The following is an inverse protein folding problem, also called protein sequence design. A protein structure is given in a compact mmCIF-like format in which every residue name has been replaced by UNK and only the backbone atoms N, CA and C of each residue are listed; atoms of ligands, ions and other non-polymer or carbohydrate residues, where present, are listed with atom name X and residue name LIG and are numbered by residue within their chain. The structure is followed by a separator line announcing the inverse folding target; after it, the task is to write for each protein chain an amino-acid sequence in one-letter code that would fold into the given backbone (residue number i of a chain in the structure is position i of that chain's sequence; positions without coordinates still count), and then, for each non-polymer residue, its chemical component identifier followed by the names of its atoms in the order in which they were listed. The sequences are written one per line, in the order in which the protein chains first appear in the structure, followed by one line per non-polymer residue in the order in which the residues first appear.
data_IF_869263990852
#
_entry.id   IF_869263990852
#
_cell.length_a   1.000
_cell.length_b   1.000
_cell.length_c   1.000
_cell.angle_alpha   90.00
_cell.angle_beta   90.00
_cell.angle_gamma   90.00
#
_symmetry.space_group_name_H-M   'P 1'
#
loop_
_entity.id
_entity.type
_entity.pdbx_description
1 polymer ?
#
# COMPACT_ATOMS: atom_id res chain seq x y z
N UNK A 1 -9.41 -18.30 -60.15
CA UNK A 1 -8.78 -18.70 -59.34
C UNK A 1 -8.34 -17.47 -58.67
N UNK A 2 -9.13 -16.86 -57.29
CA UNK A 2 -9.08 -15.76 -56.79
C UNK A 2 -9.08 -15.93 -55.14
N UNK A 3 -8.17 -16.35 -54.53
CA UNK A 3 -7.38 -16.47 -53.07
C UNK A 3 -7.87 -15.24 -52.42
N UNK A 4 -9.32 -15.00 -51.91
CA UNK A 4 -9.18 -13.67 -50.85
C UNK A 4 -8.36 -14.00 -49.48
N UNK A 5 -7.06 -13.79 -49.02
CA UNK A 5 -6.32 -13.97 -47.87
C UNK A 5 -6.96 -13.07 -46.92
N UNK A 6 -8.12 -13.33 -45.86
CA UNK A 6 -8.39 -12.51 -44.77
C UNK A 6 -7.26 -12.98 -43.90
N UNK A 7 -6.59 -11.72 -43.48
CA UNK A 7 -5.70 -11.16 -42.40
C UNK A 7 -6.57 -11.50 -41.42
N UNK A 8 -6.59 -12.33 -40.61
CA UNK A 8 -7.12 -12.04 -39.39
C UNK A 8 -6.11 -11.88 -37.94
N UNK A 9 -6.19 -10.54 -37.54
CA UNK A 9 -5.34 -9.88 -36.68
C UNK A 9 -6.12 -10.49 -34.98
N UNK A 10 -5.10 -11.99 -34.43
CA UNK A 10 -5.37 -12.21 -33.83
C UNK A 10 -4.88 -10.87 -32.98
N UNK A 11 -5.87 -10.05 -32.60
CA UNK A 11 -5.47 -9.11 -30.46
C UNK A 11 -5.26 -10.05 -29.58
N UNK A 12 -4.40 -10.77 -29.64
CA UNK A 12 -3.48 -11.40 -28.41
C UNK A 12 -3.71 -9.84 -27.63
N UNK A 13 -5.24 -10.01 -26.48
CA UNK A 13 -5.25 -9.11 -25.26
C UNK A 13 -4.12 -9.23 -24.25
N UNK A 14 -3.06 -9.08 -24.42
CA UNK A 14 -1.74 -8.54 -23.16
C UNK A 14 -2.99 -8.20 -22.05
N UNK A 15 -3.09 -8.69 -21.46
CA UNK A 15 -3.79 -8.47 -20.19
C UNK A 15 -2.75 -8.24 -18.72
N UNK A 16 -2.34 -6.59 -18.77
CA UNK A 16 -1.56 -5.78 -18.23
C UNK A 16 -1.59 -6.63 -16.89
N UNK A 17 -0.72 -7.02 -16.36
CA UNK A 17 -0.23 -7.38 -14.78
C UNK A 17 -0.23 -6.28 -14.13
N UNK A 18 -0.98 -5.46 -14.35
CA UNK A 18 -0.84 -4.04 -13.39
C UNK A 18 -2.14 -3.72 -12.65
N UNK A 19 -2.69 -4.52 -12.21
CA UNK A 19 -3.90 -4.30 -10.70
C UNK A 19 -3.63 -5.10 -10.03
N UNK A 20 -2.92 -5.91 -9.56
CA UNK A 20 -2.67 -6.55 -8.59
C UNK A 20 -1.81 -5.63 -7.18
N UNK A 21 -0.47 -5.45 -7.64
CA UNK A 21 -0.31 -4.32 -7.05
C UNK A 21 -0.97 -3.30 -6.66
N UNK A 22 -1.09 -2.63 -8.06
CA UNK A 22 -1.76 -1.25 -7.44
C UNK A 22 -3.09 -1.25 -6.18
N UNK A 23 -3.91 -2.59 -6.51
CA UNK A 23 -4.44 -2.47 -5.37
C UNK A 23 -4.11 -2.96 -3.72
N UNK A 24 -3.12 -3.73 -3.76
CA UNK A 24 -1.93 -4.03 -2.10
C UNK A 24 -2.02 -2.57 -1.54
N UNK A 25 -1.05 -1.62 -2.66
CA UNK A 25 -1.01 -0.79 -2.15
C UNK A 25 -1.60 0.10 -1.79
N UNK A 26 -3.28 0.49 -2.49
CA UNK A 26 -4.17 1.39 -1.71
C UNK A 26 -4.53 0.59 -1.03
N UNK A 27 -4.93 -0.80 -0.67
CA UNK A 27 -5.21 -1.22 1.03
C UNK A 27 -4.46 -1.17 2.25
N UNK A 28 -3.04 -1.09 1.80
CA UNK A 28 -1.66 -0.68 2.76
C UNK A 28 -2.19 0.85 3.17
N UNK A 29 -2.57 1.30 2.30
CA UNK A 29 -2.11 3.10 2.48
C UNK A 29 -3.41 3.19 3.12
N UNK A 30 -4.96 2.58 3.45
CA UNK A 30 -5.99 3.04 3.98
C UNK A 30 -5.47 1.86 5.32
N UNK A 31 -5.20 0.78 5.56
CA UNK A 31 -4.76 0.17 6.96
C UNK A 31 -3.77 1.16 7.87
N UNK A 32 -2.61 1.49 7.37
CA UNK A 32 -2.13 2.36 7.94
C UNK A 32 -2.21 3.47 8.09
N UNK A 33 -2.86 4.18 7.74
CA UNK A 33 -3.69 5.71 7.95
C UNK A 33 -5.00 5.58 9.12
N UNK A 34 -5.63 3.95 8.81
CA UNK A 34 -6.89 3.63 9.93
C UNK A 34 -5.90 3.36 10.86
N UNK A 35 -5.29 2.65 11.23
CA UNK A 35 -3.97 1.90 12.39
C UNK A 35 -3.80 3.26 12.98
N UNK A 36 -3.21 4.50 12.48
CA UNK A 36 -2.78 5.86 13.09
C UNK A 36 -3.92 6.73 14.02
N UNK A 37 -4.96 6.46 12.73
CA UNK A 37 -5.68 7.46 13.87
C UNK A 37 -6.28 6.29 15.03
N UNK A 38 -6.44 5.42 14.67
CA UNK A 38 -6.73 4.59 15.94
C UNK A 38 -5.98 4.76 17.21
N UNK A 39 -4.48 4.84 16.79
CA UNK A 39 -3.23 4.70 17.90
C UNK A 39 -3.81 5.89 19.07
N UNK A 40 -4.06 7.21 17.99
CA UNK A 40 -4.84 8.46 18.23
C UNK A 40 -3.15 9.11 18.94
N UNK A 41 -2.02 8.89 18.04
CA UNK A 41 -0.87 9.41 18.80
C UNK A 41 0.61 8.93 17.63
N UNK A 42 1.30 9.84 18.28
CA UNK A 42 2.31 9.79 17.45
C UNK A 42 2.39 10.49 16.19
N UNK A 43 3.15 10.73 14.93
CA UNK A 43 2.96 10.98 13.51
C UNK A 43 2.50 9.86 13.07
N UNK A 44 1.56 10.63 11.69
CA UNK A 44 1.46 9.65 10.45
C UNK A 44 2.11 8.90 10.21
N UNK A 45 2.25 7.94 9.70
CA UNK A 45 3.05 6.88 8.25
C UNK A 45 2.47 7.00 7.28
N UNK A 46 3.74 6.87 6.12
CA UNK A 46 3.50 6.83 5.10
C UNK A 46 3.90 5.60 4.19
N UNK A 47 3.30 5.08 3.50
CA UNK A 47 3.61 3.81 2.92
C UNK A 47 4.77 4.13 1.47
N UNK A 48 5.40 3.74 1.91
CA UNK A 48 6.70 4.31 0.98
C UNK A 48 6.41 2.87 -0.77
N UNK A 49 6.79 1.85 -0.08
CA UNK A 49 6.31 0.41 -1.10
C UNK A 49 5.48 -0.95 -0.26
N UNK A 50 5.09 -1.66 -1.47
CA UNK A 50 4.68 -2.96 -0.68
C UNK A 50 5.16 -4.00 -1.29
N UNK A 51 5.15 -5.03 -0.48
CA UNK A 51 6.21 -6.17 -1.16
C UNK A 51 5.25 -8.02 -0.42
N UNK A 52 6.07 -8.84 -0.97
CA UNK A 52 5.44 -10.14 -0.11
C UNK A 52 3.52 -10.47 -0.66
N UNK A 53 3.26 -9.97 -1.50
CA UNK A 53 2.20 -9.93 -1.80
C UNK A 53 1.70 -11.06 -2.14
N UNK A 54 0.63 -11.95 -1.30
CA UNK A 54 0.19 -12.88 -1.09
C UNK A 54 -1.55 -12.94 -0.58
N UNK A 55 -2.30 -13.64 -1.80
CA UNK A 55 -3.43 -13.70 -1.69
C UNK A 55 -4.27 -15.24 -1.64
N UNK A 56 -3.18 -16.31 -1.39
CA UNK A 56 -4.43 -17.87 -1.16
C UNK A 56 -5.00 -17.75 -0.29
N UNK A 57 -4.73 -17.38 1.06
CA UNK A 57 -5.80 -16.95 2.12
C UNK A 57 -6.01 -15.98 2.72
N UNK A 58 -6.40 -15.04 1.71
CA UNK A 58 -6.97 -13.41 2.24
C UNK A 58 -6.14 -12.00 1.86
N UNK A 59 -5.23 -11.40 2.32
CA UNK A 59 -4.54 -10.72 2.10
C UNK A 59 -3.57 -10.70 3.04
N UNK A 60 -2.27 -11.23 2.53
CA UNK A 60 -0.65 -11.05 3.36
C UNK A 60 0.37 -10.42 2.25
N UNK A 61 0.65 -8.91 2.76
CA UNK A 61 1.42 -8.12 2.55
C UNK A 61 2.92 -7.60 3.60
N UNK A 62 3.99 -7.27 2.86
CA UNK A 62 4.79 -6.46 4.03
C UNK A 62 4.89 -4.83 3.26
N UNK A 63 4.92 -3.68 4.60
CA UNK A 63 4.75 -2.95 4.11
C UNK A 63 6.00 -2.54 4.79
N UNK A 64 6.60 -0.92 3.41
CA UNK A 64 7.76 -0.21 4.04
C UNK A 64 7.42 0.84 3.98
N UNK A 65 7.29 1.73 5.35
CA UNK A 65 6.77 2.63 6.14
C UNK A 65 7.93 3.41 6.50
N UNK A 66 7.42 4.96 6.56
CA UNK A 66 8.10 6.14 6.98
C UNK A 66 7.23 6.72 7.85
N UNK A 67 7.65 7.32 9.03
CA UNK A 67 6.50 8.62 9.49
C UNK A 67 6.74 9.61 8.79
N UNK A 68 5.91 10.24 8.97
CA UNK A 68 5.70 11.76 8.36
C UNK A 68 6.01 13.23 9.66
N UNK A 69 6.09 14.18 8.71
CA UNK A 69 6.44 15.78 10.30
C UNK A 69 4.93 15.93 10.76
N UNK A 70 3.55 15.10 10.29
CA UNK A 70 2.77 15.72 10.54
C UNK A 70 1.72 14.98 11.84
N UNK A 71 1.69 15.06 13.10
CA UNK A 71 0.79 14.59 13.82
C UNK A 71 -0.58 13.86 13.65
N UNK A 72 -0.69 12.78 14.29
CA UNK A 72 -2.10 12.41 13.91
C UNK A 72 -3.66 12.70 14.78
N UNK A 73 -3.09 14.05 16.13
CA UNK A 73 -3.50 14.72 16.51
C UNK A 73 -4.44 16.07 15.22
N UNK A 74 -3.69 16.23 14.16
CA UNK A 74 -4.16 17.55 13.41
C UNK A 74 -5.40 17.01 12.45
N UNK A 75 -5.71 15.96 12.80
CA UNK A 75 -6.90 15.53 11.48
C UNK A 75 -6.97 15.78 10.54
N UNK A 76 -5.62 15.30 10.04
CA UNK A 76 -5.62 15.67 8.18
C UNK A 76 -5.49 14.26 7.64
N UNK A 77 -6.01 14.75 6.30
CA UNK A 77 -7.28 13.51 5.62
C UNK A 77 -5.91 12.27 4.64
N UNK A 78 -5.85 11.69 4.42
CA UNK A 78 -5.06 10.40 4.01
C UNK A 78 -4.73 11.38 2.17
N UNK A 79 -5.08 12.17 2.10
CA UNK A 79 -4.53 12.73 0.50
C UNK A 79 -3.35 13.53 0.83
N UNK A 80 -3.57 14.01 2.27
CA UNK A 80 -2.76 14.96 2.82
C UNK A 80 -1.48 14.30 3.43
N UNK A 81 -2.05 13.43 4.22
CA UNK A 81 -0.75 12.54 4.52
C UNK A 81 0.09 11.90 3.27
N UNK A 82 -0.10 11.36 1.87
CA UNK A 82 0.30 11.66 0.95
C UNK A 82 1.35 12.84 0.22
N UNK A 83 0.52 13.89 0.38
CA UNK A 83 0.84 15.44 -0.42
C UNK A 83 2.22 15.48 0.16
N UNK A 84 2.90 17.09 -0.21
CA UNK A 84 4.38 17.54 0.19
C UNK A 84 3.57 18.06 1.27
N UNK A 85 2.66 18.25 1.88
CA UNK A 85 2.34 19.25 3.15
C UNK A 85 2.95 18.49 4.52
N UNK A 86 3.43 16.96 4.42
CA UNK A 86 3.94 16.34 5.63
C UNK A 86 4.93 15.80 4.97
N UNK A 87 6.15 16.18 4.97
CA UNK A 87 7.38 15.39 4.87
C UNK A 87 7.42 13.85 5.38
N UNK A 88 8.06 13.61 4.43
CA UNK A 88 8.84 12.21 5.38
C UNK A 88 9.90 12.40 6.00
N UNK A 89 9.73 12.39 7.20
CA UNK A 89 11.02 11.98 8.42
C UNK A 89 11.36 10.90 9.06
N UNK A 90 12.82 10.63 9.54
CA UNK A 90 13.44 9.51 10.20
C UNK A 90 14.33 9.93 11.66
N UNK A 91 13.77 11.23 11.79
CA UNK A 91 14.26 11.83 13.02
C UNK A 91 14.30 10.34 13.96
N UNK A 92 12.69 9.59 13.71
CA UNK A 92 13.23 8.31 15.28
C UNK A 92 13.28 7.24 14.72
N UNK A 93 12.42 6.65 13.35
CA UNK A 93 13.26 5.80 12.82
C UNK A 93 13.59 5.77 11.30
N UNK A 94 14.56 5.20 10.89
CA UNK A 94 15.09 4.97 9.70
C UNK A 94 14.53 3.90 9.05
N UNK A 95 13.05 3.26 9.64
CA UNK A 95 12.72 1.88 8.97
C UNK A 95 11.68 1.92 9.70
N UNK A 96 10.53 1.70 9.21
CA UNK A 96 9.28 0.87 9.31
C UNK A 96 8.31 -0.22 9.17
N UNK A 97 8.74 -1.21 8.96
CA UNK A 97 7.82 -2.67 8.15
C UNK A 97 6.89 -2.92 9.02
N UNK A 98 6.37 -3.43 7.97
CA UNK A 98 4.92 -3.60 8.51
C UNK A 98 4.27 -5.06 8.08
N UNK A 99 3.43 -5.76 8.39
CA UNK A 99 3.01 -7.44 8.17
C UNK A 99 1.23 -6.60 8.08
N UNK A 100 0.98 -6.95 6.91
CA UNK A 100 -0.46 -7.14 7.32
C UNK A 100 -0.86 -8.39 6.69
N UNK A 101 -1.76 -8.94 7.68
CA UNK A 101 -2.73 -9.96 7.18
C UNK A 101 -3.74 -9.78 7.59
N UNK A 102 -5.04 -10.24 6.16
CA UNK A 102 -6.45 -10.25 6.13
C UNK A 102 -6.90 -11.28 6.23
N UNK A 103 -7.96 -12.11 6.45
CA UNK A 103 -8.82 -13.09 5.87
C UNK A 103 -9.83 -12.67 5.11
N UNK A 104 -10.29 -13.43 4.15
CA UNK A 104 -11.15 -12.97 2.71
C UNK A 104 -12.27 -12.33 3.25
N UNK A 105 -12.94 -11.81 4.73
CA UNK A 105 -13.64 -10.89 5.17
C UNK A 105 -13.37 -9.81 5.31
N UNK A 106 -12.01 -9.20 4.92
CA UNK A 106 -11.14 -8.09 5.47
C UNK A 106 -10.78 -8.36 6.55
N UNK A 107 -10.76 -8.71 7.64
CA UNK A 107 -10.41 -9.12 9.09
C UNK A 107 -9.41 -9.46 9.45
N UNK A 108 -8.37 -8.88 10.19
CA UNK A 108 -7.05 -8.99 10.34
C UNK A 108 -5.97 -8.26 11.38
N UNK A 109 -4.53 -8.53 11.14
CA UNK A 109 -3.58 -7.58 12.24
C UNK A 109 -3.00 -7.14 11.63
N UNK A 110 -2.34 -5.96 11.77
CA UNK A 110 -0.72 -5.53 11.41
C UNK A 110 -0.29 -5.45 12.35
N UNK A 111 0.61 -5.73 12.20
CA UNK A 111 2.11 -6.02 13.29
C UNK A 111 3.38 -4.68 12.38
N UNK A 112 4.29 -4.07 13.33
CA UNK A 112 4.87 -3.14 12.86
C UNK A 112 6.28 -3.49 13.59
N UNK A 113 7.23 -3.67 13.05
CA UNK A 113 8.54 -3.50 13.57
C UNK A 113 9.09 -2.21 13.40
N UNK A 114 10.03 -1.21 14.27
CA UNK A 114 10.34 0.23 13.87
C UNK A 114 11.62 -0.32 14.27
N UNK A 115 12.57 -0.06 12.89
CA UNK A 115 14.11 0.34 13.48
C UNK A 115 14.47 1.81 13.51
N UNK A 116 14.93 2.29 15.11
CA UNK A 116 16.13 3.07 15.12
C UNK A 116 16.88 4.12 13.73
N UNK A 117 17.46 5.36 13.98
CA UNK A 117 17.93 6.08 13.34
C UNK A 117 19.30 6.42 14.27
#
# INVERSE_FOLDING_TARGET
MSVLVAFIFFFMAVMPEINADSSALEEAKDYIYQSDLQSGKGHFRRVLDVKDVDRSEGLSLTIDALSITCQVSSEISQEQVYSDECPITKVEYDEIECHLKLDHSKTGQLECTYYGA
#
